data_IF_246155384070
#
_entry.id   IF_246155384070
#
_cell.length_a   1.000
_cell.length_b   1.000
_cell.length_c   1.000
_cell.angle_alpha   90.00
_cell.angle_beta   90.00
_cell.angle_gamma   90.00
#
_symmetry.space_group_name_H-M   'P 1'
#
loop_
_entity.id
_entity.type
_entity.pdbx_description
1 polymer ?
#
# COMPACT_ATOMS: atom_id res chain seq x y z
N UNK A 1 -15.13 2.77 8.77
CA UNK A 1 -13.45 2.56 9.43
C UNK A 1 -12.77 4.30 9.24
N UNK A 2 -12.33 4.19 10.65
CA UNK A 2 -11.50 5.16 10.68
C UNK A 2 -11.24 6.00 9.82
N UNK A 3 -10.61 4.99 8.87
CA UNK A 3 -9.59 5.76 7.72
C UNK A 3 -9.98 6.52 6.72
N UNK A 4 -11.35 6.35 5.81
CA UNK A 4 -11.80 7.21 5.03
C UNK A 4 -12.97 7.61 6.01
N UNK A 5 -13.35 7.41 7.44
CA UNK A 5 -14.30 8.26 7.55
C UNK A 5 -13.92 9.58 8.51
N UNK A 6 -12.65 9.65 8.71
CA UNK A 6 -11.93 10.67 9.61
C UNK A 6 -11.68 11.54 8.26
N UNK A 7 -11.49 10.98 7.27
CA UNK A 7 -10.77 12.19 5.87
C UNK A 7 -11.54 11.47 5.03
N UNK A 8 -12.80 11.81 4.12
CA UNK A 8 -13.06 11.02 2.97
C UNK A 8 -13.64 11.85 1.97
N UNK A 9 -11.51 11.55 1.44
CA UNK A 9 -11.27 11.93 0.06
C UNK A 9 -11.08 11.15 -1.01
N UNK A 10 -11.42 11.14 -2.10
CA UNK A 10 -11.85 9.82 -3.28
C UNK A 10 -10.57 9.26 -3.07
N UNK A 11 -9.06 9.49 -3.07
CA UNK A 11 -7.83 8.90 -2.74
C UNK A 11 -8.16 7.87 -1.29
N UNK A 12 -8.56 8.29 0.14
CA UNK A 12 -8.78 7.55 0.78
C UNK A 12 -10.06 6.46 0.55
N UNK A 13 -10.93 6.44 0.19
CA UNK A 13 -11.94 5.70 0.04
C UNK A 13 -11.14 5.01 -1.03
N UNK A 14 -10.46 5.15 -1.75
CA UNK A 14 -9.79 4.23 -3.12
C UNK A 14 -8.62 3.18 -2.29
N UNK A 15 -7.18 3.94 -1.74
CA UNK A 15 -6.97 3.29 -0.40
C UNK A 15 -7.46 2.18 0.18
N UNK A 16 -8.62 2.62 0.56
CA UNK A 16 -9.88 1.78 1.60
C UNK A 16 -10.25 0.58 1.05
N UNK A 17 -10.55 0.53 -0.20
CA UNK A 17 -10.83 -0.66 -0.89
C UNK A 17 -9.43 -1.83 -1.52
N UNK A 18 -8.27 -0.92 -1.95
CA UNK A 18 -7.20 -1.64 -2.17
C UNK A 18 -6.20 -2.36 -0.62
N UNK A 19 -6.23 -1.86 0.23
CA UNK A 19 -5.57 -1.57 1.45
C UNK A 19 -6.14 -2.70 2.61
N UNK A 20 -7.73 -2.31 2.90
CA UNK A 20 -8.18 -3.09 3.56
C UNK A 20 -9.17 -4.15 3.12
N UNK A 21 -10.10 -4.08 1.74
CA UNK A 21 -10.53 -4.86 1.02
C UNK A 21 -10.87 -6.53 0.97
N UNK A 22 -11.32 -7.65 1.35
CA UNK A 22 -10.79 -8.65 1.85
C UNK A 22 -9.95 -9.19 0.14
N UNK A 23 -8.85 -10.19 0.55
CA UNK A 23 -7.81 -10.33 -0.63
C UNK A 23 -8.09 -11.77 -0.28
N UNK A 24 -9.11 -12.59 -1.29
CA UNK A 24 -9.25 -13.91 -1.35
C UNK A 24 -8.42 -14.39 -3.07
N UNK A 25 -8.72 -13.17 -3.75
CA UNK A 25 -7.76 -13.81 -5.29
C UNK A 25 -7.14 -11.92 -5.12
N UNK A 26 -5.98 -11.50 -5.92
CA UNK A 26 -5.89 -10.70 -6.17
C UNK A 26 -6.20 -9.79 -7.15
N UNK A 27 -7.49 -9.98 -7.54
CA UNK A 27 -8.28 -9.90 -8.62
C UNK A 27 -8.63 -8.21 -8.24
N UNK A 28 -8.29 -7.81 -7.06
CA UNK A 28 -8.72 -6.65 -7.03
C UNK A 28 -8.11 -5.99 -7.13
N UNK A 29 -6.48 -6.19 -7.37
CA UNK A 29 -5.15 -5.40 -7.70
C UNK A 29 -5.40 -5.03 -9.39
N UNK A 30 -5.39 -6.03 -9.95
CA UNK A 30 -5.32 -6.11 -11.41
C UNK A 30 -6.54 -5.43 -11.95
N UNK A 31 -8.31 -5.28 -11.36
CA UNK A 31 -9.09 -4.75 -11.83
C UNK A 31 -8.95 -2.91 -11.00
N UNK A 32 -7.93 -2.98 -10.43
CA UNK A 32 -7.95 -1.36 -10.27
C UNK A 32 -6.58 -0.94 -11.26
N UNK A 33 -5.44 -1.69 -11.71
CA UNK A 33 -4.54 -1.29 -12.41
C UNK A 33 -4.85 -1.31 -14.22
N UNK A 34 -6.01 -2.52 -14.28
CA UNK A 34 -6.80 -1.66 -15.37
C UNK A 34 -7.61 -0.76 -15.46
N UNK A 35 -8.16 -0.32 -14.21
CA UNK A 35 -9.11 1.02 -14.40
C UNK A 35 -8.03 2.13 -14.43
N UNK A 36 -6.35 1.94 -14.23
CA UNK A 36 -5.64 3.40 -14.12
C UNK A 36 -5.18 3.13 -15.37
N UNK A 37 -5.01 1.79 -16.24
CA UNK A 37 -4.60 1.92 -17.50
C UNK A 37 -5.34 2.06 -18.66
N UNK A 38 -6.77 2.47 -18.26
CA UNK A 38 -8.27 2.55 -18.89
C UNK A 38 -8.77 4.04 -18.90
N UNK A 39 -8.09 4.88 -18.25
CA UNK A 39 -8.82 6.09 -17.49
C UNK A 39 -8.62 6.98 -18.59
N UNK A 40 -8.14 7.06 -20.07
CA UNK A 40 -7.85 7.92 -20.66
C UNK A 40 -8.40 7.62 -22.04
N UNK A 41 -9.36 7.34 -22.14
CA UNK A 41 -10.14 6.51 -22.91
C UNK A 41 -11.37 7.28 -23.65
N UNK A 42 -11.44 8.70 -22.77
CA UNK A 42 -12.74 9.36 -23.65
C UNK A 42 -14.27 8.80 -23.61
N UNK A 43 -14.64 8.01 -23.03
CA UNK A 43 -15.82 7.24 -22.79
C UNK A 43 -15.52 6.25 -21.65
N UNK A 44 -16.57 6.90 -20.63
CA UNK A 44 -17.39 6.25 -19.70
C UNK A 44 -17.34 5.05 -19.64
N UNK A 45 -18.28 3.95 -20.28
CA UNK A 45 -18.08 3.37 -20.33
C UNK A 45 -17.12 1.83 -21.08
N UNK A 46 -16.80 1.44 -20.34
CA UNK A 46 -15.74 -0.08 -20.42
C UNK A 46 -16.48 -1.08 -20.84
N UNK A 47 -16.67 -2.11 -21.64
CA UNK A 47 -17.02 -3.28 -21.95
C UNK A 47 -15.75 -4.24 -21.26
N UNK A 48 -16.87 -5.19 -21.35
CA UNK A 48 -15.63 -6.96 -20.50
C UNK A 48 -14.72 -6.88 -21.45
N UNK A 49 -14.88 -7.13 -22.70
CA UNK A 49 -13.68 -7.14 -23.54
C UNK A 49 -12.71 -6.19 -23.84
N UNK A 50 -12.92 -4.93 -23.59
CA UNK A 50 -11.88 -3.65 -23.43
C UNK A 50 -11.37 -3.86 -21.68
N UNK A 51 -11.72 -4.08 -20.97
CA UNK A 51 -11.65 -4.41 -19.72
C UNK A 51 -10.19 -5.74 -19.64
N UNK A 52 -10.88 -7.03 -20.17
CA UNK A 52 -9.99 -7.93 -20.41
C UNK A 52 -8.65 -8.09 -20.19
N UNK A 53 -8.32 -7.42 -21.64
CA UNK A 53 -6.85 -7.33 -21.90
C UNK A 53 -5.79 -6.74 -20.72
N UNK A 54 -5.67 -5.49 -20.21
CA UNK A 54 -5.41 -5.16 -18.90
C UNK A 54 -5.22 -6.12 -17.49
N UNK A 55 -6.77 -6.36 -17.67
CA UNK A 55 -6.95 -7.24 -16.52
C UNK A 55 -6.22 -8.13 -16.23
N UNK A 56 -5.98 -9.11 -17.61
CA UNK A 56 -5.66 -10.19 -17.53
C UNK A 56 -3.85 -10.43 -17.76
N UNK A 57 -3.60 -9.10 -18.21
CA UNK A 57 -1.80 -8.88 -18.38
C UNK A 57 -1.42 -8.71 -17.18
N UNK A 58 -1.81 -8.03 -16.37
CA UNK A 58 -1.84 -7.67 -14.85
C UNK A 58 -1.26 -9.06 -14.38
N UNK A 59 -2.53 -10.34 -14.29
CA UNK A 59 -2.07 -11.11 -13.37
C UNK A 59 -1.14 -12.17 -13.85
N UNK A 60 -1.14 -11.66 -15.25
CA UNK A 60 -0.20 -12.82 -15.76
C UNK A 60 1.35 -12.09 -16.01
N UNK A 61 1.52 -11.29 -15.21
CA UNK A 61 2.83 -10.51 -15.18
C UNK A 61 2.98 -10.74 -13.70
N UNK A 62 2.36 -10.96 -12.97
CA UNK A 62 1.91 -11.26 -11.41
C UNK A 62 2.73 -13.03 -10.99
N UNK A 63 1.84 -13.90 -11.90
CA UNK A 63 1.65 -15.07 -11.69
C UNK A 63 3.63 -15.81 -11.98
N UNK A 64 4.14 -14.96 -13.25
CA UNK A 64 5.80 -15.37 -13.51
C UNK A 64 6.54 -15.10 -11.96
N UNK A 65 6.36 -13.94 -11.46
CA UNK A 65 6.90 -13.82 -9.96
C UNK A 65 6.39 -14.63 -8.89
N UNK A 66 5.43 -14.68 -8.61
CA UNK A 66 4.57 -14.95 -8.02
C UNK A 66 3.36 -15.91 -8.18
N UNK A 67 3.36 -17.04 -8.12
CA UNK A 67 2.38 -18.74 -8.89
C UNK A 67 1.66 -18.51 -7.96
N UNK A 68 1.21 -18.21 -6.94
CA UNK A 68 -0.11 -18.23 -5.93
C UNK A 68 -0.39 -16.75 -6.06
N UNK A 69 -1.66 -16.70 -6.57
CA UNK A 69 -2.89 -15.58 -6.60
C UNK A 69 -3.99 -15.32 -6.03
N UNK A 70 -4.56 -16.62 -5.35
CA UNK A 70 -5.23 -16.83 -4.91
C UNK A 70 -5.51 -17.93 -3.64
N UNK A 71 -6.05 -17.60 -2.73
CA UNK A 71 -6.06 -18.57 -1.30
C UNK A 71 -7.01 -19.70 -1.35
N UNK A 72 -7.54 -19.94 -2.06
CA UNK A 72 -8.22 -21.68 -3.04
C UNK A 72 -7.01 -22.34 -3.37
N UNK A 73 -6.84 -23.22 -3.88
CA UNK A 73 -6.29 -24.58 -4.16
C UNK A 73 -6.16 -24.19 -6.09
N UNK A 74 -6.91 -23.99 -6.62
CA UNK A 74 -7.43 -23.82 -8.17
C UNK A 74 -7.82 -22.46 -8.24
N UNK A 75 -7.81 -22.38 -9.82
CA UNK A 75 -9.48 -21.44 -10.26
C UNK A 75 -8.72 -21.01 -11.61
N UNK A 76 -9.52 -21.99 -12.71
CA UNK A 76 -9.35 -22.21 -13.38
C UNK A 76 -9.50 -20.93 -14.59
N UNK A 77 -9.77 -19.81 -13.89
CA UNK A 77 -9.05 -18.73 -14.54
C UNK A 77 -7.57 -18.07 -14.86
N UNK A 78 -6.88 -18.39 -13.13
CA UNK A 78 -5.59 -18.03 -12.95
C UNK A 78 -4.72 -19.39 -13.66
N UNK A 79 -5.53 -20.83 -13.87
CA UNK A 79 -4.90 -21.72 -14.66
C UNK A 79 -4.00 -21.32 -15.87
N UNK A 80 -5.69 -20.40 -16.40
CA UNK A 80 -5.42 -19.66 -17.85
C UNK A 80 -4.49 -18.72 -17.84
N UNK A 81 -4.27 -17.92 -17.47
CA UNK A 81 -3.14 -17.01 -17.09
C UNK A 81 -1.72 -17.68 -17.31
N UNK A 82 -1.59 -18.95 -16.59
CA UNK A 82 -0.69 -19.62 -16.21
C UNK A 82 -0.27 -20.07 -17.92
N UNK A 83 -0.96 -20.81 -18.57
CA UNK A 83 -1.27 -21.44 -19.80
C UNK A 83 -0.55 -20.65 -20.84
N UNK A 84 -1.23 -19.32 -20.66
CA UNK A 84 -0.97 -18.58 -21.81
C UNK A 84 0.43 -18.15 -20.81
N UNK A 85 0.65 -17.87 -20.23
CA UNK A 85 2.41 -17.29 -19.87
C UNK A 85 3.38 -18.52 -20.42
N UNK A 86 3.12 -19.83 -20.25
CA UNK A 86 3.18 -20.89 -20.78
C UNK A 86 3.53 -20.74 -22.51
N UNK A 87 2.57 -20.14 -23.19
CA UNK A 87 2.38 -20.33 -24.69
C UNK A 87 1.49 -21.28 -24.95
N UNK A 88 0.53 -21.86 -23.96
CA UNK A 88 0.10 -23.06 -23.84
C UNK A 88 -1.65 -22.83 -24.94
N UNK A 89 -1.66 -20.98 -25.02
CA UNK A 89 -3.12 -21.02 -24.91
C UNK A 89 -3.17 -19.52 -25.76
N UNK A 90 -3.89 -19.77 -26.83
CA UNK A 90 -3.70 -17.96 -27.20
C UNK A 90 -3.97 -16.83 -26.51
N UNK A 91 -4.10 -15.54 -27.15
CA UNK A 91 -4.39 -14.52 -26.18
C UNK A 91 -5.86 -14.24 -26.62
N UNK A 92 -6.25 -14.42 -27.59
CA UNK A 92 -7.60 -14.56 -28.01
C UNK A 92 -8.25 -15.79 -26.93
N UNK A 93 -8.29 -16.41 -26.84
CA UNK A 93 -8.30 -17.86 -25.72
C UNK A 93 -8.54 -16.87 -24.09
N UNK A 94 -7.13 -16.08 -23.90
CA UNK A 94 -7.21 -15.98 -22.73
C UNK A 94 -8.29 -14.49 -22.77
N UNK A 95 -8.69 -14.22 -23.73
CA UNK A 95 -9.27 -12.62 -23.67
C UNK A 95 -10.69 -13.20 -23.38
N UNK A 96 -11.33 -14.23 -23.86
CA UNK A 96 -12.39 -15.11 -23.81
C UNK A 96 -12.96 -15.25 -22.43
N UNK A 97 -12.17 -16.50 -21.77
CA UNK A 97 -12.03 -16.98 -20.64
C UNK A 97 -11.99 -15.73 -19.52
N UNK A 98 -11.15 -14.77 -19.58
CA UNK A 98 -11.27 -13.38 -18.59
C UNK A 98 -12.81 -12.72 -18.71
N UNK A 99 -13.25 -12.55 -19.52
CA UNK A 99 -14.65 -12.31 -20.03
C UNK A 99 -15.50 -12.69 -19.20
N UNK A 100 -15.40 -14.42 -19.41
CA UNK A 100 -16.27 -15.35 -19.09
C UNK A 100 -16.15 -15.55 -17.35
N UNK A 101 -15.38 -15.23 -17.02
CA UNK A 101 -15.00 -15.81 -15.31
C UNK A 101 -13.96 -14.92 -14.34
N UNK A 102 -13.04 -14.12 -15.38
CA UNK A 102 -12.18 -12.93 -14.21
C UNK A 102 -13.36 -12.18 -13.24
N UNK A 103 -14.16 -11.58 -14.31
CA UNK A 103 -14.94 -10.55 -13.03
C UNK A 103 -16.17 -11.11 -12.93
N UNK A 104 -16.29 -12.91 -12.38
CA UNK A 104 -17.48 -13.31 -11.46
C UNK A 104 -17.66 -12.63 -10.00
N UNK A 105 -16.72 -12.29 -9.59
CA UNK A 105 -16.68 -11.93 -8.01
C UNK A 105 -16.12 -10.14 -7.88
N UNK A 106 -15.34 -9.74 -8.97
CA UNK A 106 -13.58 -8.74 -8.35
C UNK A 106 -14.79 -7.43 -8.72
N UNK A 107 -16.14 -7.58 -9.47
CA UNK A 107 -16.74 -6.13 -9.99
C UNK A 107 -17.93 -5.99 -8.59
N UNK A 108 -18.65 -7.18 -8.23
CA UNK A 108 -19.45 -6.99 -7.62
C UNK A 108 -19.05 -6.78 -5.77
N UNK A 109 -17.53 -7.02 -5.20
CA UNK A 109 -17.09 -6.84 -4.38
C UNK A 109 -15.92 -5.97 -4.32
N UNK A 110 -15.70 -5.29 -5.44
CA UNK A 110 -14.60 -4.23 -5.52
C UNK A 110 -14.98 -3.09 -4.40
N UNK A 111 -16.51 -2.59 -3.87
CA UNK A 111 -16.60 -1.53 -3.26
C UNK A 111 -17.22 -2.05 -1.66
N UNK A 112 -16.85 -3.20 -1.62
CA UNK A 112 -16.96 -3.89 -0.61
C UNK A 112 -15.97 -3.81 0.78
N UNK A 113 -15.66 -3.02 1.71
CA UNK A 113 -14.64 -2.78 2.82
C UNK A 113 -15.56 -3.28 4.31
N UNK A 114 -14.77 -4.44 5.13
CA UNK A 114 -15.76 -5.12 6.08
C UNK A 114 -16.83 -5.08 6.41
N UNK A 115 -17.28 -6.11 4.87
CA UNK A 115 -18.78 -6.76 4.92
C UNK A 115 -19.74 -5.44 4.38
N UNK A 116 -18.80 -4.26 4.31
CA UNK A 116 -20.18 -3.12 4.16
C UNK A 116 -20.29 -2.32 2.70
N UNK A 117 -20.39 -1.81 1.83
CA UNK A 117 -19.96 -0.89 0.61
C UNK A 117 -19.96 0.29 1.02
N UNK A 118 -18.85 0.87 0.42
CA UNK A 118 -17.96 2.18 0.99
C UNK A 118 -19.53 3.36 0.02
N UNK A 119 -19.32 4.48 0.49
CA UNK A 119 -20.12 5.69 -0.09
C UNK A 119 -19.97 5.88 -1.24
N UNK A 120 -18.79 5.75 -1.88
CA UNK A 120 -18.01 5.91 -2.89
C UNK A 120 -17.72 4.84 -3.87
N UNK A 121 -18.96 5.16 -5.09
CA UNK A 121 -18.95 4.07 -6.30
C UNK A 121 -17.85 4.14 -7.42
N UNK A 122 -16.61 4.57 -7.75
CA UNK A 122 -15.85 4.18 -8.66
C UNK A 122 -16.33 4.35 -10.48
N UNK A 123 -16.90 2.75 -9.95
CA UNK A 123 -17.64 2.55 -11.26
C UNK A 123 -19.28 2.15 -11.06
N UNK A 124 -20.06 2.28 -12.13
CA UNK A 124 -21.56 1.55 -11.48
C UNK A 124 -21.30 0.09 -12.63
N UNK A 125 -22.16 -1.12 -11.81
CA UNK A 125 -21.96 -2.26 -12.76
C UNK A 125 -23.15 -2.42 -13.50
N UNK A 126 -22.66 -2.18 -15.31
CA UNK A 126 -23.63 -2.17 -16.37
C UNK A 126 -23.51 -3.79 -16.88
N UNK A 127 -23.09 -4.81 -16.57
CA UNK A 127 -22.65 -5.99 -17.17
C UNK A 127 -24.04 -6.53 -17.80
N UNK A 128 -25.33 -6.50 -17.13
CA UNK A 128 -26.59 -7.04 -17.65
C UNK A 128 -27.01 -5.94 -18.96
N UNK A 129 -26.99 -4.52 -18.88
CA UNK A 129 -27.37 -3.74 -19.68
C UNK A 129 -26.93 -3.39 -20.88
N UNK A 130 -24.91 -3.17 -20.22
CA UNK A 130 -24.02 -2.97 -21.42
C UNK A 130 -22.96 -3.73 -21.97
N UNK A 131 -23.05 -4.69 -21.03
CA UNK A 131 -21.79 -6.09 -21.14
C UNK A 131 -20.35 -5.16 -20.13
N UNK A 132 -20.99 -4.13 -19.75
CA UNK A 132 -19.40 -3.44 -19.34
C UNK A 132 -19.93 -2.93 -17.79
N UNK A 133 -18.99 -1.90 -17.00
CA UNK A 133 -18.74 -1.17 -16.57
C UNK A 133 -18.76 0.09 -16.74
N UNK A 134 -19.83 1.15 -16.28
CA UNK A 134 -19.50 2.75 -16.15
C UNK A 134 -18.61 3.02 -15.36
N UNK A 135 -17.65 4.06 -15.69
CA UNK A 135 -16.60 4.79 -14.96
C UNK A 135 -17.46 6.00 -14.38
N UNK A 136 -17.55 6.36 -13.29
CA UNK A 136 -18.16 7.46 -12.57
C UNK A 136 -17.58 8.81 -12.47
N UNK A 137 -18.16 9.95 -12.10
CA UNK A 137 -17.54 11.40 -11.99
C UNK A 137 -16.39 11.12 -11.03
N UNK A 138 -16.66 10.20 -9.63
CA UNK A 138 -15.63 10.17 -8.63
C UNK A 138 -14.21 9.44 -8.88
N UNK A 139 -14.18 8.40 -10.00
CA UNK A 139 -13.32 7.78 -10.52
C UNK A 139 -12.25 9.08 -11.38
N UNK A 140 -13.00 9.88 -12.22
CA UNK A 140 -12.60 10.83 -13.30
C UNK A 140 -12.00 11.93 -12.18
N UNK A 141 -12.68 12.40 -11.14
CA UNK A 141 -12.02 13.27 -10.23
C UNK A 141 -10.77 12.87 -9.57
N UNK A 142 -10.40 11.69 -9.29
CA UNK A 142 -9.37 10.76 -8.33
C UNK A 142 -8.84 10.94 -9.90
N UNK A 143 -8.84 10.71 -10.57
CA UNK A 143 -7.55 10.62 -12.08
C UNK A 143 -6.87 12.33 -12.17
N UNK A 144 -7.54 13.11 -11.83
CA UNK A 144 -6.98 14.40 -11.65
C UNK A 144 -6.63 15.24 -10.62
N UNK A 145 -6.31 13.71 -9.35
CA UNK A 145 -6.11 14.44 -7.97
C UNK A 145 -4.15 14.23 -7.89
N UNK A 146 -3.84 15.06 -7.56
CA UNK A 146 -2.11 14.77 -7.30
C UNK A 146 -1.69 13.20 -6.86
N UNK A 147 -2.48 12.97 -6.21
CA UNK A 147 -2.09 11.57 -5.45
C UNK A 147 -2.33 10.20 -6.49
N UNK A 148 -3.30 10.64 -7.97
CA UNK A 148 -3.85 9.30 -8.85
C UNK A 148 -2.78 8.55 -9.32
N UNK A 149 -1.12 9.13 -9.61
CA UNK A 149 0.00 8.21 -9.70
C UNK A 149 0.73 7.36 -9.10
N UNK A 150 0.45 8.12 -7.51
CA UNK A 150 1.31 7.65 -6.31
C UNK A 150 0.43 6.14 -6.32
N UNK A 151 -1.05 6.45 -6.00
CA UNK A 151 -1.84 4.97 -6.18
C UNK A 151 -1.94 4.04 -7.02
N UNK A 152 -0.87 4.10 -8.15
CA UNK A 152 -0.37 3.06 -9.03
C UNK A 152 0.38 2.04 -8.19
N UNK A 153 1.57 2.95 -7.52
CA UNK A 153 2.71 1.97 -6.44
C UNK A 153 2.02 1.80 -5.29
N UNK A 154 1.40 2.30 -4.66
CA UNK A 154 0.74 1.82 -3.67
C UNK A 154 0.25 0.62 -3.84
N UNK A 155 -0.61 0.61 -5.05
CA UNK A 155 -1.53 -1.14 -5.15
C UNK A 155 -0.46 -1.69 -5.76
N UNK A 156 0.51 -1.61 -6.46
CA UNK A 156 1.40 -2.46 -6.71
C UNK A 156 2.03 -3.35 -5.53
N UNK A 157 2.85 -2.22 -5.01
CA UNK A 157 3.23 -2.84 -3.34
C UNK A 157 2.13 -3.51 -2.70
N UNK A 158 1.09 -3.40 -2.36
CA UNK A 158 -0.03 -4.01 -1.64
C UNK A 158 0.02 -5.15 -2.57
N UNK A 159 0.18 -5.31 -3.76
CA UNK A 159 -0.18 -6.75 -4.42
C UNK A 159 0.98 -8.04 -3.54
N UNK A 160 2.29 -6.86 -3.82
CA UNK A 160 3.26 -7.80 -3.62
C UNK A 160 3.70 -8.62 -2.42
N UNK A 161 2.92 -7.20 -1.15
CA UNK A 161 2.84 -7.72 0.14
C UNK A 161 1.81 -9.25 0.48
N UNK A 162 0.40 -8.80 -0.76
CA UNK A 162 -0.27 -10.26 -0.10
C UNK A 162 0.73 -11.44 -1.50
N UNK A 163 1.17 -11.43 -1.86
CA UNK A 163 1.83 -12.51 -2.75
C UNK A 163 2.70 -13.10 -1.94
N UNK A 164 3.64 -12.25 -1.23
CA UNK A 164 4.74 -12.82 -0.52
C UNK A 164 4.49 -13.56 0.39
N UNK A 165 3.20 -13.33 1.44
CA UNK A 165 1.98 -13.70 2.69
C UNK A 165 1.51 -14.78 2.08
N UNK A 166 0.95 -15.06 0.84
CA UNK A 166 0.80 -16.32 0.38
C UNK A 166 1.83 -17.60 0.15
N UNK A 167 2.81 -17.29 -0.29
CA UNK A 167 4.00 -17.71 -0.88
C UNK A 167 4.58 -18.61 0.50
N UNK A 168 4.70 -17.40 1.84
CA UNK A 168 5.35 -18.54 2.72
C UNK A 168 3.81 -19.19 3.84
N UNK A 169 3.10 -19.69 3.26
CA UNK A 169 2.01 -20.67 4.37
C UNK A 169 1.16 -20.02 4.96
N UNK A 170 1.60 -19.01 5.58
CA UNK A 170 1.56 -18.26 6.84
C UNK A 170 0.00 -17.51 6.85
N UNK A 171 -0.65 -16.96 7.69
CA UNK A 171 -1.91 -15.55 7.65
C UNK A 171 -1.07 -14.66 7.07
N UNK A 172 -1.72 -14.03 6.25
CA UNK A 172 -0.67 -12.97 5.82
C UNK A 172 -0.04 -11.57 7.09
N UNK A 173 -1.00 -11.91 7.84
CA UNK A 173 -0.75 -11.10 9.01
C UNK A 173 0.85 -11.61 10.02
N UNK A 174 1.63 -13.05 9.44
CA UNK A 174 2.32 -13.41 10.15
C UNK A 174 3.77 -13.24 9.09
N UNK A 175 3.93 -12.54 8.27
CA UNK A 175 5.05 -12.22 7.26
C UNK A 175 5.59 -11.36 8.00
N UNK A 176 7.28 -11.76 8.72
CA UNK A 176 8.42 -11.30 9.75
C UNK A 176 8.13 -9.77 8.23
N UNK A 177 8.49 -8.40 8.25
CA UNK A 177 9.04 -7.75 7.07
C UNK A 177 10.32 -7.01 7.86
N UNK A 178 11.14 -6.89 7.02
CA UNK A 178 12.63 -6.31 7.57
C UNK A 178 12.90 -5.39 5.89
N UNK A 179 13.51 -4.21 6.89
CA UNK A 179 13.81 -3.21 5.56
C UNK A 179 15.47 -3.35 5.54
N UNK A 180 16.17 -2.69 3.77
CA UNK A 180 17.14 -2.71 3.58
C UNK A 180 17.42 -1.17 3.28
N UNK A 181 18.09 -0.41 4.13
CA UNK A 181 18.66 0.82 3.77
C UNK A 181 19.34 1.10 3.18
N UNK A 182 20.02 0.03 2.64
CA UNK A 182 20.55 0.83 1.28
C UNK A 182 19.99 0.78 -0.25
N UNK A 183 19.12 -0.26 -0.27
CA UNK A 183 18.08 -0.60 -1.30
C UNK A 183 16.97 0.12 -1.10
N UNK A 184 16.73 0.54 -0.25
CA UNK A 184 15.15 1.22 0.38
C UNK A 184 14.23 0.30 0.27
N UNK A 185 14.03 -1.33 0.07
CA UNK A 185 13.28 -1.99 -0.35
C UNK A 185 13.06 -2.66 0.77
N UNK A 186 11.07 -3.48 1.52
CA UNK A 186 11.50 -4.27 2.27
C UNK A 186 11.54 -5.16 1.55
N UNK A 187 11.90 -6.51 2.50
CA UNK A 187 12.08 -7.54 2.45
C UNK A 187 11.81 -8.53 3.47
N UNK A 188 11.74 -9.96 3.15
CA UNK A 188 11.23 -11.00 4.21
C UNK A 188 12.39 -11.98 4.16
N UNK A 189 12.84 -13.19 5.01
CA UNK A 189 13.48 -14.43 5.42
C UNK A 189 12.72 -15.47 5.02
N UNK A 190 12.29 -15.79 3.94
CA UNK A 190 11.75 -17.60 3.79
C UNK A 190 13.01 -18.47 3.56
N UNK A 191 12.84 -19.28 4.49
CA UNK A 191 14.73 -20.59 4.95
C UNK A 191 15.75 -20.02 4.61
N UNK A 192 15.91 -19.01 5.62
CA UNK A 192 16.90 -18.23 5.57
C UNK A 192 17.41 -17.58 4.32
N UNK A 193 16.58 -17.51 3.35
CA UNK A 193 16.75 -16.82 1.91
C UNK A 193 16.57 -15.01 1.90
N UNK A 194 16.74 -14.31 1.55
CA UNK A 194 16.27 -13.01 0.99
C UNK A 194 15.36 -12.74 0.33
N UNK A 195 14.08 -12.38 0.50
CA UNK A 195 13.51 -11.81 -0.97
C UNK A 195 13.21 -11.16 -0.60
N UNK A 196 13.18 -9.81 -1.33
CA UNK A 196 12.93 -8.60 -1.75
C UNK A 196 10.89 -8.66 -1.94
N UNK A 197 10.36 -7.53 -1.42
CA UNK A 197 9.42 -7.50 -1.52
C UNK A 197 8.55 -6.72 -2.07
N UNK A 198 9.38 -5.31 -1.75
CA UNK A 198 8.60 -3.66 -2.68
C UNK A 198 9.46 -2.94 -2.04
N UNK A 199 9.63 -1.72 -2.30
CA UNK A 199 9.80 -0.53 -2.18
C UNK A 199 9.52 0.04 -0.71
N UNK A 200 9.86 0.33 -0.22
CA UNK A 200 9.59 0.97 1.06
C UNK A 200 8.43 2.21 1.01
N UNK A 201 9.12 3.07 0.17
CA UNK A 201 7.99 4.28 -0.20
C UNK A 201 6.90 4.02 -0.65
N UNK A 202 7.05 3.05 -1.48
CA UNK A 202 5.39 2.27 -2.02
C UNK A 202 4.65 1.99 -0.80
N UNK A 203 5.10 1.11 -0.05
CA UNK A 203 4.29 0.34 1.01
C UNK A 203 3.89 1.45 1.87
N UNK A 204 4.62 2.36 2.16
CA UNK A 204 4.27 3.33 3.14
C UNK A 204 3.33 4.14 2.82
N UNK A 205 3.06 4.57 1.84
CA UNK A 205 2.45 6.29 1.42
C UNK A 205 1.21 6.08 1.63
N UNK A 206 0.73 4.89 1.31
CA UNK A 206 -0.87 4.42 1.30
C UNK A 206 -1.32 4.79 2.38
N UNK A 207 -0.51 4.18 3.55
CA UNK A 207 -1.22 4.43 5.05
C UNK A 207 -0.59 5.77 5.56
N UNK A 208 0.25 6.63 4.87
CA UNK A 208 0.65 8.37 5.19
C UNK A 208 0.13 8.40 4.14
N UNK A 209 -1.62 8.42 3.42
CA UNK A 209 -2.14 8.97 2.87
C UNK A 209 -1.44 10.52 1.76
N UNK A 210 -0.63 9.47 1.45
CA UNK A 210 0.79 10.33 0.48
C UNK A 210 1.04 11.99 0.91
N UNK A 211 1.29 11.87 1.87
CA UNK A 211 1.28 13.26 2.34
C UNK A 211 2.83 13.08 3.28
N UNK A 212 3.63 13.72 3.72
CA UNK A 212 4.69 13.51 4.51
C UNK A 212 4.12 13.58 6.26
N UNK A 213 5.52 13.03 6.73
CA UNK A 213 4.34 12.69 7.81
C UNK A 213 4.75 13.52 8.97
N UNK A 214 6.02 14.53 8.70
CA UNK A 214 6.23 16.02 9.37
C UNK A 214 5.36 16.82 9.27
N UNK A 215 5.36 17.47 8.07
CA UNK A 215 4.75 18.91 7.15
C UNK A 215 3.14 18.63 7.17
N UNK A 216 2.96 17.23 6.99
CA UNK A 216 1.22 16.95 5.81
C UNK A 216 1.82 17.86 4.43
N UNK A 217 2.94 17.98 3.85
CA UNK A 217 2.64 18.27 2.25
C UNK A 217 2.60 16.94 1.12
N UNK A 218 1.83 17.49 0.79
CA UNK A 218 1.88 16.13 -0.21
C UNK A 218 3.32 15.86 -0.83
N UNK A 219 3.26 14.37 -1.28
CA UNK A 219 4.61 13.97 -1.71
C UNK A 219 4.35 12.93 -3.23
N UNK A 220 5.35 12.46 -3.81
CA UNK A 220 5.20 11.80 -4.95
C UNK A 220 6.38 10.42 -4.57
N UNK A 221 5.84 9.60 -5.61
CA UNK A 221 6.61 8.50 -5.79
C UNK A 221 7.36 8.26 -7.06
N UNK A 222 6.82 8.85 -8.32
CA UNK A 222 7.44 9.07 -9.13
C UNK A 222 9.05 9.64 -9.24
N UNK A 223 9.94 8.47 -9.51
CA UNK A 223 11.33 8.84 -9.61
C UNK A 223 11.26 10.01 -10.40
N UNK A 224 12.51 10.81 -9.75
CA UNK A 224 13.09 12.19 -10.66
C UNK A 224 12.08 13.18 -10.47
N UNK A 225 10.52 13.17 -9.76
CA UNK A 225 9.52 14.02 -9.17
C UNK A 225 10.50 14.89 -8.28
N UNK A 226 9.81 16.25 -8.33
CA UNK A 226 10.73 17.30 -7.52
C UNK A 226 10.33 16.82 -5.89
N UNK A 227 9.05 16.59 -5.69
CA UNK A 227 8.68 16.28 -4.22
C UNK A 227 8.37 14.73 -4.28
N UNK A 228 9.38 13.84 -4.87
CA UNK A 228 9.63 12.68 -4.25
C UNK A 228 10.54 12.61 -2.90
N UNK A 229 9.28 11.66 -2.27
CA UNK A 229 9.61 11.36 -0.67
C UNK A 229 10.83 10.69 -0.69
N UNK A 230 11.16 10.72 0.60
CA UNK A 230 12.64 10.13 1.27
C UNK A 230 11.76 9.56 2.09
N UNK A 231 12.48 8.14 2.57
CA UNK A 231 12.09 7.53 3.90
C UNK A 231 13.19 7.46 4.77
N UNK A 232 12.99 7.93 5.90
CA UNK A 232 13.47 9.07 7.05
C UNK A 232 13.18 7.68 8.28
N UNK A 233 13.98 7.99 8.94
CA UNK A 233 14.18 7.10 10.62
C UNK A 233 13.50 8.06 11.72
N UNK A 234 12.47 8.23 12.14
CA UNK A 234 11.37 9.34 12.77
C UNK A 234 12.94 9.20 14.06
N UNK A 235 13.52 7.99 14.35
CA UNK A 235 14.55 8.25 15.69
C UNK A 235 15.87 7.66 14.79
N UNK A 236 16.48 9.50 14.81
CA UNK A 236 17.52 8.79 14.09
C UNK A 236 18.66 7.88 13.83
N UNK A 237 19.13 7.18 12.93
CA UNK A 237 20.16 6.40 13.08
C UNK A 237 21.29 6.68 14.23
N UNK A 238 22.06 7.85 14.04
CA UNK A 238 22.53 8.46 15.08
C UNK A 238 22.66 7.46 16.22
N UNK A 239 21.25 7.39 16.72
CA UNK A 239 21.20 6.60 17.83
C UNK A 239 21.09 5.29 17.98
N UNK A 240 21.78 4.23 16.87
CA UNK A 240 21.53 2.80 16.77
C UNK A 240 22.16 2.21 17.93
N UNK A 241 23.13 2.68 18.62
CA UNK A 241 23.69 1.76 19.60
C UNK A 241 23.13 1.94 20.84
N UNK A 242 21.73 2.94 21.04
CA UNK A 242 20.88 3.35 22.21
C UNK A 242 19.33 2.43 22.10
N UNK A 243 19.31 2.64 20.57
CA UNK A 243 17.83 2.56 20.46
C UNK A 243 17.77 0.67 19.57
N UNK A 244 17.13 -0.48 19.86
CA UNK A 244 17.32 -1.52 19.29
C UNK A 244 16.21 -1.64 18.64
N UNK A 245 16.76 -2.25 16.76
CA UNK A 245 16.13 -2.33 16.17
C UNK A 245 15.54 -0.79 15.45
N UNK A 246 16.19 -0.11 15.08
CA UNK A 246 16.18 1.68 14.20
C UNK A 246 15.54 1.31 13.04
N UNK A 247 15.92 0.09 12.26
CA UNK A 247 15.23 0.38 11.08
C UNK A 247 14.28 -0.80 11.06
N UNK A 248 13.54 -1.10 11.86
CA UNK A 248 12.22 -1.71 11.86
C UNK A 248 10.98 -0.71 11.44
N UNK A 249 10.14 -1.28 10.62
CA UNK A 249 9.17 -0.69 10.01
C UNK A 249 8.29 0.41 11.04
N UNK A 250 8.20 0.19 12.24
CA UNK A 250 7.56 1.18 13.05
C UNK A 250 8.09 2.47 13.10
N UNK A 251 9.42 2.44 13.01
CA UNK A 251 10.51 3.38 13.36
C UNK A 251 10.63 4.83 11.93
N UNK A 252 10.27 3.88 10.72
CA UNK A 252 10.17 4.13 8.93
C UNK A 252 9.21 5.59 8.79
N UNK A 253 9.27 6.51 8.47
CA UNK A 253 8.16 7.34 7.69
C UNK A 253 8.46 8.20 6.55
N UNK A 254 7.71 8.16 5.46
CA UNK A 254 7.84 9.22 4.63
C UNK A 254 7.85 10.32 4.75
N UNK A 255 8.59 11.60 4.15
CA UNK A 255 9.27 12.73 4.34
C UNK A 255 9.46 13.25 3.03
N UNK A 256 8.71 14.87 3.00
CA UNK A 256 9.33 15.49 2.30
C UNK A 256 10.73 15.98 2.31
N UNK A 257 11.57 16.05 1.04
CA UNK A 257 13.06 16.59 1.22
C UNK A 257 13.15 17.68 1.92
N UNK A 258 12.92 18.67 2.08
CA UNK A 258 12.55 19.67 3.33
C UNK A 258 13.03 19.42 4.63
N UNK A 259 11.65 18.22 5.09
CA UNK A 259 11.52 17.74 6.32
C UNK A 259 12.61 16.40 6.33
N UNK A 260 13.35 16.38 5.87
CA UNK A 260 14.48 15.13 5.92
C UNK A 260 15.60 15.93 6.17
N UNK A 261 15.90 16.76 4.97
CA UNK A 261 17.02 16.79 4.48
C UNK A 261 17.33 18.15 4.93
N UNK A 262 18.78 18.59 4.88
CA UNK A 262 19.41 19.92 5.35
C UNK A 262 19.62 20.10 7.00
N UNK A 263 20.20 21.03 7.16
CA UNK A 263 20.08 21.57 8.76
C UNK A 263 19.27 22.18 8.97
N UNK A 264 17.91 22.35 8.09
CA UNK A 264 17.28 23.05 8.81
C UNK A 264 16.24 22.19 8.90
N UNK A 265 16.57 21.11 8.47
CA UNK A 265 15.39 19.83 8.25
C UNK A 265 15.32 18.88 9.67
N UNK A 266 15.40 17.25 9.73
CA UNK A 266 15.71 17.14 10.83
C UNK A 266 16.42 16.53 10.98
N UNK A 267 17.16 15.78 10.12
CA UNK A 267 18.58 15.18 9.76
C UNK A 267 18.97 14.19 11.33
N UNK A 268 19.97 14.60 12.28
CA UNK A 268 20.05 13.97 13.23
C UNK A 268 19.08 13.92 14.45
N UNK A 269 18.23 15.57 14.58
CA UNK A 269 17.72 16.02 15.71
C UNK A 269 16.26 15.24 15.97
N UNK A 270 15.97 15.03 17.28
CA UNK A 270 14.64 14.48 17.59
C UNK A 270 13.50 14.78 17.43
N UNK A 271 12.77 14.37 16.74
CA UNK A 271 11.08 15.03 16.41
C UNK A 271 10.62 14.88 17.69
N UNK A 272 10.13 16.12 17.87
CA UNK A 272 9.38 16.51 19.08
C UNK A 272 8.39 15.50 19.54
N UNK A 273 8.06 15.48 20.86
CA UNK A 273 6.89 14.55 21.78
C UNK A 273 6.00 14.54 20.84
N UNK A 274 5.09 15.54 20.16
CA UNK A 274 4.05 15.49 19.65
C UNK A 274 4.31 14.97 17.94
N UNK A 275 5.00 14.41 17.86
CA UNK A 275 5.42 13.96 16.60
C UNK A 275 5.71 12.55 16.90
N UNK A 276 6.37 12.71 18.76
CA UNK A 276 5.66 10.87 18.69
C UNK A 276 4.93 10.46 19.40
N UNK A 277 3.34 10.87 19.19
CA UNK A 277 2.05 10.35 19.39
C UNK A 277 1.95 10.60 18.16
N UNK A 278 2.21 11.07 17.15
CA UNK A 278 1.70 10.62 16.03
C UNK A 278 1.77 9.73 15.34
N UNK A 279 3.76 9.17 15.52
CA UNK A 279 3.68 7.82 15.15
C UNK A 279 3.33 6.75 15.88
N UNK A 280 2.80 7.18 17.01
CA UNK A 280 2.24 6.07 17.67
C UNK A 280 0.77 5.68 17.11
N UNK A 281 0.18 7.00 17.30
CA UNK A 281 -1.20 7.01 16.16
C UNK A 281 -0.79 6.18 15.05
N UNK A 282 0.00 6.72 13.90
CA UNK A 282 0.04 5.61 12.94
C UNK A 282 0.36 4.43 12.82
N UNK A 283 0.82 3.83 14.04
CA UNK A 283 1.55 2.42 14.15
C UNK A 283 0.51 1.39 14.83
N UNK A 284 -0.07 2.36 15.62
CA UNK A 284 -1.61 2.05 16.06
C UNK A 284 -2.80 1.66 14.60
N UNK A 285 -2.47 2.57 13.91
CA UNK A 285 -3.43 2.47 12.55
C UNK A 285 -3.34 1.61 12.10
N UNK A 286 -1.95 1.23 11.41
CA UNK A 286 -1.67 0.21 10.40
C UNK A 286 -1.40 -1.10 11.15
N UNK A 287 -1.48 -1.21 12.70
CA UNK A 287 -1.71 -2.46 13.79
C UNK A 287 -3.43 -2.57 13.60
N UNK A 288 -4.58 -2.07 13.60
CA UNK A 288 -5.29 -2.08 13.37
C UNK A 288 -6.61 -2.60 12.12
N UNK A 289 -5.49 -2.18 10.83
CA UNK A 289 -5.71 -2.39 9.33
C UNK A 289 -5.83 -4.33 8.78
N UNK A 290 -5.36 -5.37 9.78
CA UNK A 290 -5.24 -6.52 9.94
C UNK A 290 -4.58 -6.67 8.39
N UNK A 291 -3.23 -5.67 8.24
CA UNK A 291 -2.43 -5.73 7.01
C UNK A 291 -1.33 -7.05 7.17
N UNK A 292 -0.02 -7.21 6.31
CA UNK A 292 0.96 -7.90 6.62
C UNK A 292 1.56 -7.12 7.92
N UNK A 293 2.20 -5.94 7.72
CA UNK A 293 2.79 -4.76 8.65
C UNK A 293 2.09 -5.06 10.08
N UNK A 294 0.93 -5.44 10.76
CA UNK A 294 0.14 -5.70 11.59
C UNK A 294 0.76 -6.53 12.56
N UNK A 295 1.56 -7.49 11.98
CA UNK A 295 2.48 -8.71 12.85
C UNK A 295 3.93 -7.93 13.00
N UNK A 296 4.68 -7.31 11.87
CA UNK A 296 5.41 -7.05 11.67
C UNK A 296 5.73 -5.83 13.12
N UNK A 297 4.81 -5.09 13.00
CA UNK A 297 4.76 -4.02 14.29
C UNK A 297 4.26 -4.75 15.55
N UNK A 298 3.33 -5.39 15.78
CA UNK A 298 3.34 -5.92 17.07
C UNK A 298 4.55 -6.87 17.41
N UNK A 299 5.25 -7.58 16.84
CA UNK A 299 6.45 -8.15 17.19
C UNK A 299 7.73 -7.26 17.22
N UNK A 300 7.78 -5.86 16.57
CA UNK A 300 8.45 -5.46 16.88
C UNK A 300 8.61 -4.25 18.33
N UNK A 301 7.24 -4.06 18.04
CA UNK A 301 7.08 -3.09 19.21
C UNK A 301 6.08 -3.52 20.72
N UNK A 302 5.95 -4.63 20.69
CA UNK A 302 4.70 -5.21 21.63
C UNK A 302 3.32 -5.53 21.45
N UNK A 303 2.64 -6.75 22.08
CA UNK A 303 1.39 -7.19 21.63
C UNK A 303 0.54 -6.32 22.63
N UNK A 304 1.05 -5.46 23.22
CA UNK A 304 -0.53 -4.48 23.45
C UNK A 304 -0.15 -2.73 23.00
N UNK A 305 -1.26 -1.84 22.87
CA UNK A 305 -1.08 -0.97 22.65
C UNK A 305 -0.03 -0.39 23.66
N UNK A 306 -0.57 -0.03 25.73
CA UNK A 306 0.56 -0.11 26.22
C UNK A 306 1.70 -0.39 26.46
N UNK A 307 1.92 -1.36 25.79
CA UNK A 307 3.73 -2.46 25.59
C UNK A 307 4.31 -1.17 24.53
N UNK A 308 3.46 -0.94 23.23
CA UNK A 308 3.83 -0.34 22.39
C UNK A 308 4.14 1.24 22.18
N UNK A 309 3.33 2.08 22.77
CA UNK A 309 3.39 3.25 23.72
C UNK A 309 4.77 3.28 24.68
N UNK A 310 4.91 2.67 25.26
CA UNK A 310 5.92 2.22 26.12
C UNK A 310 7.25 2.34 25.61
N UNK A 311 7.38 1.24 24.93
CA UNK A 311 8.48 0.94 23.37
C UNK A 311 8.95 2.53 23.15
N UNK A 312 7.93 2.81 22.43
CA UNK A 312 7.77 4.17 21.52
C UNK A 312 8.62 5.27 22.48
N UNK A 313 7.91 5.50 23.61
CA UNK A 313 8.79 6.01 24.80
C UNK A 313 10.15 6.06 24.87
N UNK A 314 10.08 4.82 25.60
CA UNK A 314 11.39 4.47 26.03
C UNK A 314 12.85 4.87 24.87
N UNK A 315 12.35 4.30 23.67
CA UNK A 315 13.43 4.34 22.84
C UNK A 315 13.38 6.06 22.28
N UNK A 316 12.41 6.78 22.38
CA UNK A 316 12.82 7.91 22.29
C UNK A 316 13.73 8.82 23.56
N UNK A 317 13.20 8.69 24.57
CA UNK A 317 13.98 9.28 25.49
C UNK A 317 15.43 8.59 25.75
N UNK A 318 15.89 7.60 25.36
CA UNK A 318 17.03 7.04 25.27
C UNK A 318 18.09 8.00 24.19
N UNK A 319 17.32 7.83 22.54
CA UNK A 319 17.64 9.20 21.91
C UNK A 319 17.81 10.37 22.49
N UNK A 320 17.09 10.74 23.18
CA UNK A 320 17.10 12.41 23.57
C UNK A 320 18.41 12.60 24.49
N UNK A 321 18.56 12.04 25.34
CA UNK A 321 19.48 11.75 26.57
C UNK A 321 20.94 11.84 25.59
N UNK A 322 21.18 11.76 24.19
CA UNK A 322 22.12 11.51 23.50
C UNK A 322 21.98 12.85 22.11
N UNK A 323 21.13 12.86 21.64
CA UNK A 323 21.44 13.99 20.70
C UNK A 323 21.01 15.38 20.96
N UNK A 324 20.17 15.36 21.91
CA UNK A 324 19.83 16.71 22.75
C UNK A 324 19.14 17.77 22.37
N UNK A 325 19.09 18.12 21.00
CA UNK A 325 18.12 19.11 19.70
C UNK A 325 16.85 18.56 19.74
N UNK A 326 16.09 18.93 19.68
CA UNK A 326 14.47 18.37 19.15
C UNK A 326 14.33 19.78 18.25
N UNK A 327 13.27 18.82 17.30
CA UNK A 327 13.32 19.24 16.08
C UNK A 327 11.47 19.15 15.85
N UNK A 328 10.91 20.20 15.19
CA UNK A 328 9.82 20.13 14.57
C UNK A 328 9.55 21.16 13.47
N UNK A 329 8.71 21.05 12.39
CA UNK A 329 8.26 21.98 11.21
C UNK A 329 7.38 22.42 11.87
N UNK A 330 7.04 23.22 10.63
CA UNK A 330 5.80 24.33 10.48
C UNK A 330 5.07 23.56 9.18
N UNK A 331 3.98 22.98 9.79
CA UNK A 331 2.74 22.06 9.29
C UNK A 331 2.41 23.05 7.78
N UNK A 332 2.37 22.16 6.69
CA UNK A 332 1.87 22.99 5.43
C UNK A 332 0.85 21.94 5.02
N UNK A 333 0.24 21.41 5.45
CA UNK A 333 -1.86 21.03 5.56
C UNK A 333 -2.26 20.85 6.47
N UNK A 334 -3.20 20.04 6.68
CA UNK A 334 -4.12 19.92 8.03
C UNK A 334 -3.90 17.97 8.24
N UNK A 335 -3.59 17.91 9.52
CA UNK A 335 -3.79 16.80 9.82
C UNK A 335 -4.25 15.40 9.90
N UNK A 336 -3.64 14.44 9.64
CA UNK A 336 -4.24 13.34 9.28
C UNK A 336 -4.60 12.05 10.14
N UNK A 337 -4.09 12.34 11.59
CA UNK A 337 -3.78 11.26 12.20
C UNK A 337 -4.04 11.84 13.85
#
# INVERSE_FOLDING_TARGET
MLFYQADPTLENYWRGVILFGNNVASYKFALAHALYDLHTQGNDLISLEALARPFSQHLCRHLEQAPKQITTKSSQFLDACTQFNHGDISEETLLALTVKRGFANVIDAFHNVNRAEIDVRFFLDERKTHKGIRLTEAFFRLTETQQFQNLIHETDARWRLVEQAWSMGVSRNLVAVEYDSEQQILFTRQRERRVDITSCRNSLNGYQKGRCFYCYRPVSLERGHADLTDVDHFIPWAARDQVPNLNGVWNLVLACQSCNRGKEGKFAHIPSQQLLERLHKRNEYFINSHLPLRETLIQQTGSSEAMRRSFLASGWQAARSMLFHIWQPQACGDALF
#
